data_IF_679086710276
#
_entry.id   IF_679086710276
#
_cell.length_a   1.000
_cell.length_b   1.000
_cell.length_c   1.000
_cell.angle_alpha   90.00
_cell.angle_beta   90.00
_cell.angle_gamma   90.00
#
_symmetry.space_group_name_H-M   'P 1'
#
loop_
_entity.id
_entity.type
_entity.pdbx_description
1 polymer ?
#
# COMPACT_ATOMS: atom_id res chain seq x y z
N UNK A 1 49.20 -2.88 15.52
CA UNK A 1 49.02 -1.54 14.68
C UNK A 1 48.14 -2.23 12.97
N UNK A 2 48.43 -2.89 12.29
CA UNK A 2 47.87 -3.58 11.31
C UNK A 2 46.21 -4.16 11.25
N UNK A 3 45.74 -5.19 12.50
CA UNK A 3 44.55 -5.34 12.78
C UNK A 3 43.52 -4.39 13.10
N UNK A 4 44.41 -3.52 14.01
CA UNK A 4 43.51 -2.40 14.25
C UNK A 4 42.76 -1.40 13.37
N UNK A 5 44.00 -0.96 12.42
CA UNK A 5 43.30 -0.87 11.17
C UNK A 5 42.66 -1.70 9.95
N UNK A 6 42.39 -2.46 10.01
CA UNK A 6 41.62 -3.27 9.44
C UNK A 6 40.20 -3.33 9.69
N UNK A 7 40.16 -3.81 11.31
CA UNK A 7 38.54 -3.34 11.78
C UNK A 7 37.84 -2.04 11.98
N UNK A 8 38.80 -1.02 11.41
CA UNK A 8 37.89 0.17 11.78
C UNK A 8 37.75 0.37 10.34
N UNK A 9 38.38 -0.36 8.88
CA UNK A 9 37.42 -0.08 8.00
C UNK A 9 36.32 -0.54 7.54
N UNK A 10 36.22 -1.86 8.38
CA UNK A 10 35.04 -2.70 8.07
C UNK A 10 33.45 -2.46 8.68
N UNK A 11 33.72 -1.32 9.68
CA UNK A 11 32.86 -0.36 10.48
C UNK A 11 32.15 0.30 9.33
N UNK A 12 32.84 1.00 8.57
CA UNK A 12 32.16 2.07 7.75
C UNK A 12 30.99 1.80 6.46
N UNK A 13 30.58 0.21 6.64
CA UNK A 13 30.00 0.01 5.41
C UNK A 13 28.41 -0.02 5.37
N UNK A 14 27.81 0.36 6.66
CA UNK A 14 26.48 -0.37 6.98
C UNK A 14 26.03 1.25 7.42
N UNK A 15 25.78 1.78 7.13
CA UNK A 15 24.86 2.97 6.87
C UNK A 15 24.48 3.72 5.41
N UNK A 16 23.09 2.39 4.99
CA UNK A 16 22.74 2.72 4.11
C UNK A 16 21.23 3.50 4.33
N UNK A 17 20.53 4.57 4.08
CA UNK A 17 19.57 5.64 3.63
C UNK A 17 18.88 5.19 2.73
N UNK A 18 17.73 4.12 2.43
CA UNK A 18 16.94 4.06 1.84
C UNK A 18 15.94 5.05 1.31
N UNK A 19 16.33 6.67 0.90
CA UNK A 19 15.52 7.31 0.08
C UNK A 19 14.97 7.23 -1.07
N UNK A 20 13.75 7.34 -0.85
CA UNK A 20 12.41 6.84 -1.57
C UNK A 20 12.59 8.63 -2.34
N UNK A 21 12.53 8.81 -3.52
CA UNK A 21 12.45 9.78 -4.23
C UNK A 21 11.15 9.86 -5.40
N UNK A 22 10.19 10.73 -5.09
CA UNK A 22 8.83 10.92 -5.88
C UNK A 22 9.07 11.88 -6.87
N UNK A 23 8.67 12.11 -8.12
CA UNK A 23 8.87 13.16 -8.82
C UNK A 23 7.78 12.59 -9.84
N UNK A 24 7.47 14.27 -10.14
CA UNK A 24 5.77 14.03 -11.52
C UNK A 24 6.66 14.51 -12.84
N UNK A 25 6.46 13.84 -13.74
CA UNK A 25 7.20 14.17 -14.87
C UNK A 25 5.96 15.56 -15.57
N UNK A 26 6.44 15.58 -16.10
CA UNK A 26 5.53 16.61 -17.85
C UNK A 26 3.92 16.66 -18.16
N UNK A 27 4.00 14.92 -17.76
CA UNK A 27 3.29 14.26 -18.23
C UNK A 27 1.96 13.99 -17.31
N UNK A 28 2.38 14.02 -16.14
CA UNK A 28 1.64 13.77 -14.73
C UNK A 28 2.01 12.66 -14.37
N UNK A 29 2.72 11.41 -14.35
CA UNK A 29 3.12 10.14 -14.57
C UNK A 29 4.12 10.02 -12.71
N UNK A 30 3.27 9.76 -11.68
CA UNK A 30 4.01 9.52 -10.50
C UNK A 30 5.31 8.74 -10.77
N UNK A 31 6.47 8.96 -10.97
CA UNK A 31 7.81 7.72 -11.01
C UNK A 31 8.34 8.18 -9.72
N UNK A 32 8.56 6.78 -9.14
CA UNK A 32 9.52 6.57 -8.15
C UNK A 32 11.05 6.02 -8.53
N UNK A 33 11.70 6.64 -8.42
CA UNK A 33 13.54 6.03 -8.44
C UNK A 33 14.48 6.30 -7.54
N UNK A 34 15.11 5.58 -7.15
CA UNK A 34 16.64 5.11 -6.05
C UNK A 34 17.63 5.78 -6.62
N UNK A 35 17.62 6.45 -8.02
CA UNK A 35 19.03 6.83 -8.29
C UNK A 35 18.71 8.71 -8.65
N UNK A 36 20.05 9.27 -7.68
CA UNK A 36 19.38 11.11 -8.40
C UNK A 36 20.16 11.82 -9.01
N UNK A 37 19.06 12.64 -9.87
CA UNK A 37 19.31 13.43 -11.17
C UNK A 37 19.24 14.93 -10.41
N UNK A 38 20.12 15.86 -11.39
CA UNK A 38 20.92 17.06 -11.30
C UNK A 38 19.43 17.86 -11.01
N UNK A 39 19.22 18.41 -9.82
CA UNK A 39 18.00 19.76 -9.99
C UNK A 39 17.16 19.67 -8.72
N UNK A 40 17.65 18.87 -7.59
CA UNK A 40 16.48 18.55 -6.49
C UNK A 40 17.02 19.50 -5.39
N UNK A 41 15.33 20.30 -5.20
CA UNK A 41 15.64 21.30 -3.94
C UNK A 41 15.23 20.41 -2.41
N UNK A 42 16.15 20.71 -1.49
CA UNK A 42 15.86 19.47 -0.13
C UNK A 42 14.75 19.98 0.09
N UNK A 43 14.09 19.09 0.92
CA UNK A 43 12.72 19.06 2.04
C UNK A 43 13.32 18.38 3.01
N UNK A 44 13.83 19.30 4.07
CA UNK A 44 13.66 18.76 5.49
C UNK A 44 12.62 17.95 6.41
N UNK A 45 12.50 17.22 6.30
CA UNK A 45 11.61 16.17 7.32
C UNK A 45 12.06 16.87 8.65
N UNK A 46 11.34 17.45 9.39
CA UNK A 46 11.17 17.97 10.67
C UNK A 46 10.91 16.42 11.61
N UNK A 47 12.05 16.47 12.64
CA UNK A 47 12.16 15.32 13.33
C UNK A 47 10.86 14.87 14.61
N UNK A 48 10.70 13.74 14.64
CA UNK A 48 10.24 13.43 15.56
C UNK A 48 10.26 13.89 17.16
N UNK A 49 9.20 14.76 17.72
CA UNK A 49 9.24 14.75 19.34
C UNK A 49 8.23 13.94 19.49
N UNK A 50 7.70 13.12 20.24
CA UNK A 50 7.30 12.44 21.45
C UNK A 50 6.87 13.86 22.30
N UNK A 51 5.63 14.29 22.37
CA UNK A 51 4.91 14.64 23.75
C UNK A 51 3.72 14.00 23.76
N UNK A 52 3.29 13.46 24.75
CA UNK A 52 1.91 13.06 25.22
C UNK A 52 1.49 14.23 26.12
N UNK A 53 0.53 14.48 25.01
CA UNK A 53 -1.19 14.90 26.15
C UNK A 53 -2.26 14.90 25.79
N UNK A 54 -3.26 14.29 25.63
CA UNK A 54 -4.63 14.56 25.64
C UNK A 54 -5.03 15.47 27.12
N UNK A 55 -5.98 16.73 27.23
CA UNK A 55 -7.05 16.09 26.73
C UNK A 55 -8.07 18.16 26.06
N UNK A 56 -9.22 17.27 24.99
CA UNK A 56 -10.23 18.15 25.04
C UNK A 56 -11.07 19.15 24.17
N UNK A 57 -11.79 18.39 23.61
CA UNK A 57 -12.99 19.03 22.65
C UNK A 57 -13.38 20.39 23.02
N UNK A 58 -13.64 20.86 21.46
CA UNK A 58 -14.83 21.99 21.39
C UNK A 58 -14.30 22.76 19.85
N UNK A 59 -15.35 22.23 18.70
CA UNK A 59 -14.89 23.12 17.32
C UNK A 59 -15.20 24.74 16.97
N UNK A 60 -13.97 25.28 16.43
CA UNK A 60 -14.33 26.41 15.72
C UNK A 60 -13.60 26.39 14.24
N UNK A 61 -14.99 26.51 13.21
CA UNK A 61 -14.64 26.62 11.61
C UNK A 61 -13.71 27.60 11.14
N UNK A 62 -13.14 27.33 10.10
CA UNK A 62 -12.93 28.88 9.11
C UNK A 62 -10.81 28.28 9.03
N UNK A 63 -10.33 28.31 7.66
CA UNK A 63 -10.69 29.33 6.45
C UNK A 63 -10.45 28.07 5.47
N UNK A 64 -10.57 27.59 4.22
CA UNK A 64 -10.07 27.99 2.61
C UNK A 64 -8.59 27.90 2.60
N UNK A 65 -8.17 26.68 1.87
CA UNK A 65 -6.90 27.00 0.98
C UNK A 65 -7.67 26.28 -0.43
N UNK A 66 -7.85 27.41 -0.87
CA UNK A 66 -8.26 26.95 -2.97
C UNK A 66 -6.59 26.80 -3.09
N UNK A 67 -6.97 25.44 -3.73
CA UNK A 67 -5.95 25.30 -4.89
C UNK A 67 -6.97 24.26 -5.53
N UNK A 68 -7.53 25.85 -6.52
CA UNK A 68 -8.09 25.05 -8.07
C UNK A 68 -7.06 23.80 -8.96
N UNK A 69 -6.79 22.91 -8.84
CA UNK A 69 -6.33 22.18 -9.91
C UNK A 69 -7.36 22.78 -10.97
N UNK A 70 -7.31 23.27 -11.69
CA UNK A 70 -7.68 23.48 -13.38
C UNK A 70 -6.74 22.79 -14.28
N UNK A 71 -6.87 21.43 -14.17
CA UNK A 71 -6.79 20.81 -15.61
C UNK A 71 -8.15 20.35 -16.21
N UNK A 72 -8.24 21.59 -16.83
CA UNK A 72 -9.38 21.55 -18.41
C UNK A 72 -9.17 20.15 -18.96
N UNK A 73 -9.62 19.08 -18.75
CA UNK A 73 -9.96 17.69 -19.63
C UNK A 73 -11.21 16.96 -19.52
N UNK A 74 -12.12 17.48 -20.17
CA UNK A 74 -13.27 17.06 -20.31
C UNK A 74 -13.40 15.64 -20.75
N UNK A 75 -13.32 14.79 -19.79
CA UNK A 75 -13.75 13.65 -20.01
C UNK A 75 -14.95 13.58 -18.55
N UNK A 76 -15.97 13.07 -17.92
CA UNK A 76 -16.71 13.04 -16.78
C UNK A 76 -15.62 12.14 -15.71
N UNK A 77 -15.37 13.21 -14.75
CA UNK A 77 -14.94 12.92 -13.56
C UNK A 77 -15.93 12.33 -12.51
N UNK A 78 -16.28 10.52 -13.55
CA UNK A 78 -16.76 10.19 -12.19
C UNK A 78 -16.20 10.02 -10.17
N UNK A 79 -16.76 10.42 -9.61
CA UNK A 79 -15.73 10.02 -8.40
C UNK A 79 -16.50 8.69 -7.58
N UNK A 80 -15.69 8.18 -6.81
CA UNK A 80 -15.96 7.58 -5.84
C UNK A 80 -16.49 7.95 -4.44
N UNK A 81 -17.69 8.28 -4.09
CA UNK A 81 -17.81 8.58 -2.24
C UNK A 81 -17.45 7.41 -1.85
N UNK A 82 -18.03 6.11 -1.74
CA UNK A 82 -16.92 5.22 -0.84
C UNK A 82 -16.17 4.02 -1.81
N UNK A 83 -15.33 3.35 -1.44
CA UNK A 83 -14.25 2.53 -1.94
C UNK A 83 -13.87 2.06 -0.69
N UNK A 84 -14.19 0.47 -0.18
CA UNK A 84 -13.53 -0.42 0.92
C UNK A 84 -13.50 -2.05 0.75
N UNK A 85 -12.71 -2.43 1.02
CA UNK A 85 -12.46 -3.42 1.25
C UNK A 85 -13.27 -4.43 2.52
N UNK A 86 -14.65 -5.20 2.01
CA UNK A 86 -15.69 -5.50 2.65
C UNK A 86 -15.36 -6.97 3.17
N UNK A 87 -14.56 -7.91 2.73
CA UNK A 87 -14.02 -9.08 3.13
C UNK A 87 -12.36 -8.88 2.56
N UNK A 88 -11.77 -9.62 3.06
CA UNK A 88 -11.63 -9.75 4.54
C UNK A 88 -11.57 -8.52 5.34
N UNK A 89 -12.21 -9.20 6.48
CA UNK A 89 -12.26 -7.60 7.18
C UNK A 89 -10.81 -7.07 8.02
N UNK A 90 -10.69 -6.02 8.44
CA UNK A 90 -9.45 -5.05 9.08
C UNK A 90 -9.13 -6.51 10.11
N UNK A 91 -8.04 -6.13 10.27
CA UNK A 91 -7.30 -7.18 11.14
C UNK A 91 -7.56 -8.96 11.02
N UNK A 92 -8.28 -8.99 10.05
CA UNK A 92 -8.62 -10.40 10.20
C UNK A 92 -7.23 -11.65 10.09
N UNK A 93 -7.37 -12.68 10.47
CA UNK A 93 -6.56 -13.44 10.85
C UNK A 93 -7.10 -14.77 9.85
N UNK A 94 -6.56 -14.58 8.66
CA UNK A 94 -6.53 -15.95 7.92
C UNK A 94 -5.91 -17.53 8.08
N UNK A 95 -6.21 -18.47 8.32
CA UNK A 95 -5.74 -19.84 8.81
C UNK A 95 -5.94 -20.74 7.64
N UNK A 96 -4.91 -20.30 6.25
CA UNK A 96 -4.58 -21.41 5.14
C UNK A 96 -3.66 -21.78 5.10
N UNK A 97 -3.56 -23.12 4.79
CA UNK A 97 -2.02 -23.67 4.47
C UNK A 97 -1.55 -23.15 2.88
N UNK A 98 -2.56 -23.42 2.29
CA UNK A 98 -2.23 -22.63 0.93
C UNK A 98 -2.08 -21.27 0.82
N UNK A 99 -2.44 -20.55 1.70
CA UNK A 99 -2.06 -18.89 1.86
C UNK A 99 -3.27 -18.47 0.79
N UNK A 100 -4.14 -19.20 0.51
CA UNK A 100 -5.42 -18.75 -0.30
C UNK A 100 -6.42 -18.04 0.44
N UNK A 101 -6.81 -16.62 -0.16
CA UNK A 101 -7.36 -15.59 0.63
C UNK A 101 -8.78 -15.26 -0.77
N UNK A 102 -9.76 -14.87 -0.49
CA UNK A 102 -10.68 -14.32 -1.28
C UNK A 102 -10.91 -12.71 -0.79
N UNK A 103 -10.42 -11.91 -1.74
CA UNK A 103 -10.58 -10.50 -1.43
C UNK A 103 -12.18 -9.59 -1.82
N UNK A 104 -12.99 -9.37 -1.10
CA UNK A 104 -14.22 -8.46 -1.93
C UNK A 104 -14.19 -6.86 -1.33
N UNK A 105 -14.19 -6.32 -2.57
CA UNK A 105 -14.26 -5.01 -2.43
C UNK A 105 -16.01 -3.93 -2.55
N UNK A 106 -16.31 -3.52 -2.25
CA UNK A 106 -17.55 -2.61 -2.68
C UNK A 106 -17.44 -0.84 -3.00
N UNK A 107 -17.49 -0.17 -3.90
CA UNK A 107 -17.85 0.84 -4.29
C UNK A 107 -19.32 1.55 -4.06
N UNK A 108 -18.96 2.88 -3.98
CA UNK A 108 -20.14 3.32 -3.91
C UNK A 108 -20.15 4.75 -4.93
N UNK A 109 -20.14 5.38 -5.55
CA UNK A 109 -21.57 4.62 -6.71
C UNK A 109 -20.68 2.80 -7.45
N UNK A 110 -21.46 2.15 -7.58
CA UNK A 110 -20.96 1.08 -8.03
C UNK A 110 -20.16 1.59 -9.14
N UNK A 111 -19.21 0.59 -10.09
CA UNK A 111 -18.64 0.79 -10.64
C UNK A 111 -18.92 1.38 -11.96
N UNK A 112 -18.60 2.61 -12.37
CA UNK A 112 -18.24 3.01 -13.87
C UNK A 112 -18.74 2.27 -15.01
N UNK A 113 -19.13 2.46 -16.17
CA UNK A 113 -19.17 1.75 -17.64
C UNK A 113 -17.03 2.38 -17.76
N UNK A 114 -16.76 1.19 -17.90
CA UNK A 114 -15.10 1.64 -19.12
C UNK A 114 -14.26 1.60 -17.35
N UNK A 115 -14.39 1.74 -16.00
CA UNK A 115 -13.74 1.66 -15.33
C UNK A 115 -13.43 0.10 -14.55
N UNK A 116 -12.22 0.04 -14.08
CA UNK A 116 -11.64 -1.23 -13.51
C UNK A 116 -10.92 -1.19 -12.15
N UNK A 117 -11.22 -2.05 -11.66
CA UNK A 117 -10.58 -2.19 -9.88
C UNK A 117 -9.79 -3.16 -10.34
N UNK A 118 -8.55 -2.70 -9.81
CA UNK A 118 -7.20 -3.67 -9.26
C UNK A 118 -6.82 -3.58 -8.04
N UNK A 119 -6.39 -4.80 -7.42
CA UNK A 119 -6.03 -5.15 -6.04
C UNK A 119 -4.75 -4.84 -5.75
N UNK A 120 -4.11 -4.14 -4.65
CA UNK A 120 -3.15 -4.39 -4.13
C UNK A 120 -2.85 -4.71 -3.35
N UNK A 121 -1.59 -5.87 -2.63
CA UNK A 121 -1.07 -6.23 -2.25
C UNK A 121 -0.06 -6.05 -1.69
N UNK A 122 0.72 -5.45 -0.29
CA UNK A 122 1.74 -4.92 -0.29
C UNK A 122 2.36 -3.82 -0.42
N UNK A 123 1.44 -2.78 -1.41
CA UNK A 123 1.56 -1.66 -2.16
C UNK A 123 2.09 -1.80 -3.23
N UNK A 124 2.01 -2.94 -3.90
CA UNK A 124 2.55 -3.56 -4.99
C UNK A 124 0.67 -4.33 -5.85
N UNK A 125 0.29 -3.89 -7.31
CA UNK A 125 -0.28 -4.48 -7.89
C UNK A 125 -0.45 -5.69 -8.52
N UNK A 126 -1.65 -6.38 -7.92
CA UNK A 126 -1.60 -7.74 -8.35
C UNK A 126 -2.56 -8.49 -9.08
N UNK A 127 -2.45 -8.77 -10.10
CA UNK A 127 -3.43 -9.23 -11.03
C UNK A 127 -3.52 -7.69 -11.96
N UNK A 128 -4.50 -8.64 -12.79
CA UNK A 128 -4.68 -7.51 -14.45
C UNK A 128 -5.94 -6.28 -13.83
N UNK A 129 -6.18 -5.24 -13.98
CA UNK A 129 -7.34 -4.53 -13.83
C UNK A 129 -8.85 -5.10 -14.39
N UNK A 130 -9.74 -5.36 -13.65
CA UNK A 130 -10.66 -5.99 -14.20
C UNK A 130 -12.41 -5.62 -13.45
N UNK A 131 -13.48 -5.84 -13.64
CA UNK A 131 -14.64 -4.73 -13.28
C UNK A 131 -15.23 -5.82 -12.39
N UNK A 132 -14.95 -7.26 -11.82
CA UNK A 132 -15.32 -7.21 -11.03
C UNK A 132 -14.84 -7.55 -9.65
N UNK A 133 -15.45 -7.45 -8.32
CA UNK A 133 -14.99 -6.58 -7.31
C UNK A 133 -14.24 -7.93 -5.94
N UNK A 134 -14.45 -9.20 -7.11
CA UNK A 134 -13.52 -10.11 -6.32
C UNK A 134 -12.54 -10.35 -6.34
N UNK A 135 -11.40 -10.48 -6.03
CA UNK A 135 -10.11 -10.79 -5.81
C UNK A 135 -9.69 -12.59 -4.91
N UNK A 136 -8.67 -13.17 -6.41
CA UNK A 136 -8.34 -14.07 -5.34
C UNK A 136 -6.86 -14.00 -5.58
N UNK A 137 -6.13 -14.51 -4.38
CA UNK A 137 -5.08 -14.30 -3.97
C UNK A 137 -4.46 -15.49 -3.51
N UNK A 138 -3.71 -15.71 -4.14
CA UNK A 138 -2.93 -17.71 -3.69
C UNK A 138 -1.52 -17.75 -3.38
N UNK A 139 -0.81 -18.48 -2.40
CA UNK A 139 0.05 -18.09 -1.79
C UNK A 139 0.80 -17.11 -1.20
N UNK A 140 -0.57 -16.55 -0.31
CA UNK A 140 -0.11 -15.33 0.47
C UNK A 140 1.27 -16.03 1.94
N UNK A 141 2.28 -15.30 2.08
CA UNK A 141 3.10 -15.92 3.03
C UNK A 141 2.78 -15.54 3.94
N UNK A 142 3.10 -16.23 5.44
CA UNK A 142 2.80 -15.75 6.37
C UNK A 142 2.85 -14.82 7.12
N UNK A 143 2.29 -14.05 7.90
CA UNK A 143 2.67 -12.90 8.72
C UNK A 143 1.48 -12.04 8.48
N UNK A 144 2.18 -10.37 8.62
CA UNK A 144 1.26 -9.43 8.33
C UNK A 144 1.29 -8.86 7.13
N UNK A 145 0.05 -8.75 6.05
CA UNK A 145 -0.10 -8.26 4.77
C UNK A 145 -0.68 -6.97 4.65
N UNK A 146 -0.97 -6.33 3.63
CA UNK A 146 -1.59 -5.23 3.42
C UNK A 146 -2.43 -5.02 2.13
N UNK A 147 -4.09 -5.18 2.20
CA UNK A 147 -4.34 -4.53 0.86
C UNK A 147 -5.16 -3.75 0.93
N UNK A 148 -5.07 -3.43 -0.47
CA UNK A 148 -5.70 -1.89 -0.38
C UNK A 148 -6.36 -2.60 -2.29
N UNK A 149 -7.84 -1.60 -2.71
CA UNK A 149 -8.15 -1.63 -4.08
C UNK A 149 -7.77 -0.26 -4.92
N UNK A 150 -7.76 -0.12 -5.96
CA UNK A 150 -7.65 0.81 -6.49
C UNK A 150 -8.49 1.25 -7.34
N UNK A 151 -9.24 2.30 -8.25
CA UNK A 151 -10.08 2.12 -9.96
C UNK A 151 -9.13 2.69 -10.54
N UNK A 152 -9.27 2.05 -11.94
CA UNK A 152 -8.11 2.85 -13.05
C UNK A 152 -9.57 3.28 -13.76
N UNK A 153 -9.14 3.84 -14.81
CA UNK A 153 -9.93 4.50 -15.88
C UNK A 153 -9.59 3.89 -17.03
N UNK A 154 -10.09 3.49 -18.04
CA UNK A 154 -10.27 3.13 -19.50
C UNK A 154 -8.65 2.95 -20.26
N UNK A 155 -8.00 3.94 -19.86
CA UNK A 155 -6.33 4.62 -20.23
C UNK A 155 -5.56 3.82 -19.15
N UNK A 156 -5.93 2.97 -18.06
CA UNK A 156 -4.82 2.94 -16.88
C UNK A 156 -4.61 3.75 -16.09
N UNK A 157 -5.21 5.21 -15.95
CA UNK A 157 -4.64 5.93 -14.99
C UNK A 157 -5.60 5.42 -13.41
N UNK A 158 -5.00 5.66 -12.56
CA UNK A 158 -5.71 5.76 -10.92
C UNK A 158 -6.21 6.61 -11.08
N UNK A 159 -7.80 6.32 -11.13
CA UNK A 159 -8.58 7.41 -10.43
C UNK A 159 -8.79 7.71 -8.98
N UNK A 160 -8.65 7.17 -8.09
CA UNK A 160 -9.25 6.65 -6.88
C UNK A 160 -8.57 5.35 -5.96
N UNK A 161 -8.59 5.57 -4.71
CA UNK A 161 -8.16 4.31 -3.95
C UNK A 161 -9.03 4.18 -2.72
N UNK A 162 -8.87 2.45 -2.33
CA UNK A 162 -9.73 2.80 -0.91
C UNK A 162 -8.74 3.05 -0.09
N UNK A 163 -8.91 2.96 1.62
CA UNK A 163 -8.15 2.93 2.54
C UNK A 163 -7.63 1.36 2.85
N UNK A 164 -6.43 1.05 2.59
CA UNK A 164 -5.64 0.17 3.24
C UNK A 164 -6.27 -0.92 4.77
N UNK A 165 -6.32 -1.92 4.54
CA UNK A 165 -6.75 -3.32 5.16
C UNK A 165 -4.96 -3.83 5.65
N UNK A 166 -4.98 -4.12 7.23
CA UNK A 166 -3.95 -5.46 7.45
C UNK A 166 -4.66 -6.83 7.75
N UNK A 167 -4.05 -7.58 7.04
CA UNK A 167 -4.93 -8.96 7.74
C UNK A 167 -3.10 -9.69 8.27
N UNK A 168 -3.59 -10.41 9.13
CA UNK A 168 -2.70 -12.19 9.02
C UNK A 168 -2.85 -13.42 8.85
N UNK A 169 -1.88 -13.62 8.38
CA UNK A 169 -1.84 -15.36 7.67
C UNK A 169 -0.66 -15.86 8.38
N UNK A 170 -1.88 -17.15 9.15
CA UNK A 170 -0.98 -17.83 9.55
C UNK A 170 -1.16 -19.62 8.91
N UNK A 171 0.10 -19.60 8.61
CA UNK A 171 -0.08 -21.87 8.47
C UNK A 171 0.14 -22.81 9.25
N UNK A 172 -0.83 -23.14 10.21
CA UNK A 172 -0.42 -24.62 10.64
C UNK A 172 0.04 -25.14 10.08
N UNK A 173 0.83 -25.78 11.23
CA UNK A 173 1.88 -26.73 10.75
C UNK A 173 0.92 -27.92 10.28
N UNK A 174 1.04 -28.99 9.59
CA UNK A 174 0.12 -30.34 9.64
C UNK A 174 0.71 -31.01 9.96
N UNK A 175 0.85 -31.86 11.38
CA UNK A 175 1.77 -32.28 12.51
C UNK A 175 1.42 -34.25 11.79
N UNK A 176 2.14 -34.89 11.35
CA UNK A 176 2.86 -36.07 11.52
C UNK A 176 1.29 -37.10 12.39
N UNK A 177 0.58 -37.73 11.40
CA UNK A 177 -0.22 -39.17 11.67
C UNK A 177 0.56 -39.66 13.28
N UNK A 178 0.03 -39.54 14.16
CA UNK A 178 0.89 -40.54 15.18
C UNK A 178 0.23 -42.24 15.43
N UNK A 179 0.80 -42.72 14.68
CA UNK A 179 0.68 -44.28 14.80
C UNK A 179 1.93 -45.37 14.12
N UNK A 180 2.31 -44.76 13.39
CA UNK A 180 3.29 -46.42 12.58
C UNK A 180 4.44 -46.63 13.64
N UNK A 181 4.11 -47.42 14.57
CA UNK A 181 4.75 -48.52 15.12
C UNK A 181 5.94 -49.41 14.14
N UNK A 182 7.36 -49.23 14.14
CA UNK A 182 7.73 -50.15 13.20
C UNK A 182 7.38 -51.57 14.07
N UNK A 183 7.34 -52.53 12.73
CA UNK A 183 7.47 -53.72 13.20
C UNK A 183 8.67 -54.84 12.74
#
# INVERSE_FOLDING_TARGET
MKVFVSLLLMMIICASNAQIYKWIDNQGGVHFSDTPQKGAQIITLPDEQNSSSLPSVTPQTATKSNKLHDHTLVKLKHSYSKMEIVRPESGATIRNNQGFVTVTAQTEPDLFPGDKLQLLYDNAALGEPQKNPVFEINGMYRGSHTLAVQVMDEVGNVIDSSDPITIYVFRPRVGMVPGTKPH
#
